data_IF_871148778615
#
_entry.id   IF_871148778615
#
_cell.length_a   1.000
_cell.length_b   1.000
_cell.length_c   1.000
_cell.angle_alpha   90.00
_cell.angle_beta   90.00
_cell.angle_gamma   90.00
#
_symmetry.space_group_name_H-M   'P 1'
#
loop_
_entity.id
_entity.type
_entity.pdbx_description
1 polymer ?
#
# COMPACT_ATOMS: atom_id res chain seq x y z
N UNK A 1 -6.86 12.43 9.23
CA UNK A 1 -5.77 11.68 8.69
C UNK A 1 -4.95 12.46 10.47
N UNK A 2 -4.28 11.36 10.88
CA UNK A 2 -3.22 11.84 11.60
C UNK A 2 -2.18 13.23 10.97
N UNK A 3 -1.88 14.08 12.38
CA UNK A 3 -1.07 15.05 11.84
C UNK A 3 0.15 15.02 10.53
N UNK A 4 0.69 13.55 11.54
CA UNK A 4 2.44 13.25 10.71
C UNK A 4 2.02 12.37 9.11
N UNK A 5 0.71 11.93 9.03
CA UNK A 5 0.69 11.41 7.70
C UNK A 5 0.12 12.83 6.73
N UNK A 6 -0.46 13.99 7.23
CA UNK A 6 -0.80 15.31 6.89
C UNK A 6 0.67 16.11 6.26
N UNK A 7 1.62 15.85 7.55
CA UNK A 7 2.88 16.44 7.07
C UNK A 7 3.23 15.85 6.11
N UNK A 8 3.53 14.64 5.86
CA UNK A 8 4.17 14.07 4.96
C UNK A 8 3.64 13.80 3.65
N UNK A 9 2.25 13.85 3.28
CA UNK A 9 1.79 14.71 2.29
C UNK A 9 2.34 15.52 1.41
N UNK A 10 2.52 16.91 2.37
CA UNK A 10 2.92 18.09 1.91
C UNK A 10 4.60 18.34 1.62
N UNK A 11 4.78 17.62 2.47
CA UNK A 11 6.70 17.93 2.47
C UNK A 11 7.62 16.86 1.29
N UNK A 12 6.86 15.21 1.76
CA UNK A 12 7.55 14.26 1.93
C UNK A 12 6.94 13.31 0.65
N UNK A 13 7.74 12.31 0.10
CA UNK A 13 7.14 11.32 -0.15
C UNK A 13 6.99 10.46 0.63
N UNK A 14 5.52 9.94 0.45
CA UNK A 14 4.96 8.73 1.40
C UNK A 14 4.20 7.63 0.84
N UNK A 15 4.55 6.24 1.39
CA UNK A 15 4.02 5.24 0.99
C UNK A 15 2.91 5.22 2.00
N UNK A 16 1.28 5.16 2.05
CA UNK A 16 0.47 4.55 2.56
C UNK A 16 -0.03 3.73 2.30
N UNK A 17 -1.18 2.86 3.52
CA UNK A 17 -1.88 1.61 3.21
C UNK A 17 -3.29 1.52 4.08
N UNK A 18 -4.09 1.10 4.04
CA UNK A 18 -4.89 0.98 4.91
C UNK A 18 -6.07 -0.09 4.12
N UNK A 19 -7.26 0.28 5.29
CA UNK A 19 -8.71 -1.10 4.68
C UNK A 19 -9.44 0.24 4.64
N UNK A 20 -10.59 -0.38 3.39
CA UNK A 20 -11.58 0.17 2.63
C UNK A 20 -12.36 -0.52 2.88
N UNK A 21 -13.84 -0.20 3.84
CA UNK A 21 -14.95 -1.46 3.84
C UNK A 21 -16.04 -1.52 2.76
N UNK A 22 -16.02 -1.08 1.83
CA UNK A 22 -16.62 -1.56 0.55
C UNK A 22 -17.58 -0.13 0.51
N UNK A 23 -18.23 -0.22 -0.77
CA UNK A 23 -19.34 1.35 -0.95
C UNK A 23 -18.70 2.22 -2.33
N UNK A 24 -19.53 2.50 -3.08
CA UNK A 24 -18.85 3.61 -4.00
C UNK A 24 -17.80 2.86 -5.37
N UNK A 25 -16.87 2.93 -5.50
CA UNK A 25 -16.14 2.30 -6.67
C UNK A 25 -15.92 0.99 -6.43
N UNK A 26 -15.82 0.38 -4.96
CA UNK A 26 -15.21 -0.79 -4.54
C UNK A 26 -16.46 -1.34 -3.49
N UNK A 27 -17.43 -1.93 -4.36
CA UNK A 27 -18.17 -2.09 -3.31
C UNK A 27 -18.31 -3.59 -2.40
N UNK A 28 -16.72 -3.82 -1.85
CA UNK A 28 -16.40 -5.05 -1.71
C UNK A 28 -15.41 -4.19 -0.59
N UNK A 29 -15.09 -5.17 0.44
CA UNK A 29 -13.94 -4.74 0.97
C UNK A 29 -12.45 -4.85 0.99
N UNK A 30 -11.46 -4.35 1.07
CA UNK A 30 -10.33 -4.24 0.12
C UNK A 30 -8.94 -3.76 1.39
N UNK A 31 -8.28 -4.27 1.19
CA UNK A 31 -6.90 -3.68 1.59
C UNK A 31 -6.70 -2.98 0.32
N UNK A 32 -5.38 -1.48 0.65
CA UNK A 32 -5.04 -0.50 -0.73
C UNK A 32 -3.73 -0.33 -0.11
N UNK A 33 -2.64 0.28 -1.04
CA UNK A 33 -1.43 0.74 -0.56
C UNK A 33 -1.44 1.48 -2.03
N UNK A 34 -0.71 2.52 -1.73
CA UNK A 34 -0.07 3.51 -2.90
C UNK A 34 1.24 4.46 -2.41
N UNK A 35 1.76 5.44 -3.39
CA UNK A 35 2.78 5.76 -3.24
C UNK A 35 2.34 7.37 -3.70
N UNK A 36 3.04 8.42 -2.66
CA UNK A 36 2.35 9.46 -3.38
C UNK A 36 3.94 10.75 -2.78
N UNK A 37 4.45 11.33 -4.24
CA UNK A 37 3.60 11.09 -5.55
C UNK A 37 3.45 9.77 -5.80
N UNK A 38 2.82 8.59 -6.89
CA UNK A 38 2.84 8.08 -7.00
C UNK A 38 4.28 7.48 -8.08
N UNK A 39 5.81 7.27 -8.24
CA UNK A 39 6.55 7.17 -8.81
C UNK A 39 6.39 6.46 -10.11
N UNK A 40 7.08 6.50 -10.98
CA UNK A 40 6.77 5.74 -12.26
C UNK A 40 7.36 4.61 -12.30
N UNK A 41 7.07 3.65 -13.20
CA UNK A 41 5.96 2.38 -12.76
C UNK A 41 5.59 1.63 -12.08
N UNK A 42 4.85 2.57 -10.92
CA UNK A 42 4.52 2.12 -9.90
C UNK A 42 3.05 0.69 -10.20
N UNK A 43 2.86 1.62 -10.90
CA UNK A 43 1.47 1.08 -11.48
C UNK A 43 1.37 -0.83 -12.36
N UNK A 44 3.08 -0.71 -12.68
CA UNK A 44 2.77 -2.23 -13.20
C UNK A 44 3.88 -2.59 -12.31
N UNK A 45 4.33 -2.41 -11.17
CA UNK A 45 5.01 -3.06 -10.23
C UNK A 45 4.90 -4.89 -10.02
N UNK A 46 5.63 -5.28 -9.40
CA UNK A 46 4.93 -6.75 -9.37
C UNK A 46 4.69 -6.71 -7.81
N UNK A 47 3.77 -6.97 -7.44
CA UNK A 47 3.46 -7.15 -5.68
C UNK A 47 2.85 -8.37 -5.28
N UNK A 48 2.56 -8.87 -4.67
CA UNK A 48 2.14 -10.23 -3.66
C UNK A 48 1.17 -9.58 -2.77
N UNK A 49 0.28 -10.69 -2.44
CA UNK A 49 -0.02 -12.14 -3.43
C UNK A 49 -0.50 -12.41 -4.32
N UNK A 50 -1.06 -13.42 -5.15
CA UNK A 50 -1.97 -13.14 -5.99
C UNK A 50 -3.46 -12.77 -5.99
N UNK A 51 -3.60 -11.85 -6.62
CA UNK A 51 -5.44 -11.36 -6.41
C UNK A 51 -4.58 -9.88 -6.08
N UNK A 52 -3.77 -9.64 -5.81
CA UNK A 52 -3.40 -8.30 -5.77
C UNK A 52 -3.21 -7.47 -7.05
N UNK A 53 -4.07 -5.99 -7.17
CA UNK A 53 -4.20 -5.49 -8.41
C UNK A 53 -4.20 -3.87 -8.52
N UNK A 54 -3.60 -3.58 -9.28
CA UNK A 54 -3.84 -1.81 -9.62
C UNK A 54 -5.05 -1.30 -9.99
N UNK A 55 -5.57 -0.86 -9.28
CA UNK A 55 -6.58 0.67 -9.45
C UNK A 55 -6.15 1.64 -10.16
N UNK A 56 -6.30 1.62 -11.56
CA UNK A 56 -6.03 2.92 -12.43
C UNK A 56 -6.86 4.17 -11.93
N UNK A 57 -8.47 3.60 -11.40
CA UNK A 57 -9.47 5.15 -10.66
C UNK A 57 -9.07 5.70 -9.69
N UNK A 58 -8.68 4.90 -8.64
CA UNK A 58 -8.09 4.69 -7.62
C UNK A 58 -6.78 5.15 -7.44
N UNK A 59 -5.75 4.81 -8.19
CA UNK A 59 -4.04 5.09 -8.33
C UNK A 59 -3.68 3.98 -6.74
N UNK A 60 -4.28 3.24 -6.98
CA UNK A 60 -3.94 2.11 -5.99
C UNK A 60 -3.81 0.80 -6.09
N UNK A 61 -2.66 -0.14 -5.17
CA UNK A 61 -3.10 -1.17 -5.29
C UNK A 61 -4.22 -1.73 -4.30
N UNK A 62 -4.57 -2.91 -4.79
CA UNK A 62 -5.78 -3.28 -4.02
C UNK A 62 -5.55 -4.98 -3.58
N UNK A 63 -6.43 -5.02 -2.75
CA UNK A 63 -6.07 -6.76 -2.32
C UNK A 63 -7.40 -6.59 -1.84
N UNK A 64 -8.12 -7.40 -2.28
CA UNK A 64 -9.87 -8.02 -1.29
C UNK A 64 -9.64 -8.27 -0.55
N UNK A 65 -10.61 -8.06 0.64
CA UNK A 65 -10.34 -8.73 2.14
C UNK A 65 -10.45 -10.50 2.39
N UNK A 66 -11.25 -10.88 1.07
CA UNK A 66 -11.78 -12.45 0.86
C UNK A 66 -10.11 -12.82 0.80
N UNK A 67 -9.30 -12.33 0.10
CA UNK A 67 -8.04 -13.34 -0.69
C UNK A 67 -7.42 -13.29 0.74
N UNK A 68 -7.14 -12.63 1.84
CA UNK A 68 -7.12 -12.11 2.88
C UNK A 68 -7.59 -13.78 3.71
N UNK A 69 -8.42 -13.04 4.09
CA UNK A 69 -9.66 -14.11 5.08
C UNK A 69 -9.26 -15.60 4.79
N UNK A 70 -9.58 -15.72 3.54
CA UNK A 70 -9.69 -17.15 2.69
C UNK A 70 -8.26 -17.84 2.82
N UNK A 71 -6.99 -16.87 3.23
CA UNK A 71 -5.76 -17.49 3.08
C UNK A 71 -5.09 -18.46 3.89
N UNK A 72 -4.69 -19.56 3.86
CA UNK A 72 -3.86 -20.29 4.85
C UNK A 72 -2.78 -19.79 5.80
N UNK A 73 -2.68 -19.00 5.53
CA UNK A 73 -1.78 -17.64 6.76
C UNK A 73 -2.32 -16.37 6.30
N UNK A 74 -3.64 -15.65 6.86
CA UNK A 74 -3.74 -14.28 6.52
C UNK A 74 -3.04 -13.64 6.69
N UNK A 75 -2.22 -13.23 8.32
CA UNK A 75 -1.26 -12.61 8.61
C UNK A 75 -0.17 -12.05 7.35
N UNK A 76 0.54 -13.43 6.71
CA UNK A 76 1.52 -13.27 6.17
C UNK A 76 1.12 -12.99 4.60
N UNK A 77 -0.12 -13.65 4.51
CA UNK A 77 -0.33 -12.49 3.26
C UNK A 77 -0.61 -11.47 3.49
N UNK A 78 -0.91 -10.85 4.35
CA UNK A 78 -1.42 -9.07 4.15
C UNK A 78 -0.10 -8.72 4.28
N UNK A 79 0.53 -9.21 5.05
CA UNK A 79 1.95 -9.08 5.24
C UNK A 79 3.13 -8.45 3.83
N UNK A 80 2.84 -9.60 2.85
CA UNK A 80 3.55 -9.96 1.45
C UNK A 80 2.23 -8.91 0.90
N UNK A 81 1.38 -7.72 0.74
CA UNK A 81 0.76 -7.33 0.21
C UNK A 81 1.53 -5.73 0.56
N UNK A 82 1.66 -5.77 1.86
CA UNK A 82 2.52 -4.82 2.63
C UNK A 82 3.80 -4.05 2.32
N UNK A 83 4.28 -5.44 2.72
CA UNK A 83 5.94 -5.63 1.95
C UNK A 83 6.08 -4.98 0.68
N UNK A 84 5.48 -5.68 0.02
CA UNK A 84 5.66 -5.71 -1.64
C UNK A 84 5.35 -4.52 -2.63
N UNK A 85 4.22 -3.67 -1.33
CA UNK A 85 4.13 -2.45 -2.56
C UNK A 85 5.09 -1.13 -1.68
N UNK A 86 5.39 -1.69 -0.46
CA UNK A 86 6.25 -0.68 0.31
C UNK A 86 7.36 -0.52 -0.85
N UNK A 87 8.14 -2.00 -0.55
CA UNK A 87 9.65 -1.76 -1.56
C UNK A 87 8.88 -1.13 -2.93
N UNK A 88 7.76 -1.79 -3.73
CA UNK A 88 8.02 -1.01 -5.06
C UNK A 88 7.99 0.61 -4.85
N UNK A 89 7.48 1.01 -4.01
CA UNK A 89 7.78 2.69 -3.83
C UNK A 89 8.62 3.09 -3.16
N UNK A 90 9.16 2.26 -2.61
CA UNK A 90 10.73 2.77 -2.19
C UNK A 90 11.59 2.81 -3.13
N UNK A 91 11.56 1.55 -3.72
CA UNK A 91 12.79 1.42 -5.00
C UNK A 91 12.47 2.32 -5.96
N UNK A 92 11.76 3.09 -6.47
CA UNK A 92 10.99 3.39 -7.69
C UNK A 92 11.06 4.69 -7.38
N UNK A 93 10.89 5.40 -6.18
CA UNK A 93 11.26 6.85 -5.64
C UNK A 93 12.39 7.11 -5.68
N UNK A 94 13.17 5.82 -5.50
CA UNK A 94 14.74 6.33 -5.51
C UNK A 94 15.24 7.24 -4.10
N UNK A 95 14.07 6.51 -3.08
CA UNK A 95 14.33 6.98 -1.79
C UNK A 95 15.92 5.93 -1.44
N UNK A 96 16.32 7.63 -0.96
CA UNK A 96 18.10 7.00 -0.10
C UNK A 96 17.48 5.83 0.56
N UNK A 97 18.63 5.16 0.75
CA UNK A 97 19.09 3.78 1.02
C UNK A 97 19.10 4.28 3.00
N UNK A 98 19.74 5.24 2.94
CA UNK A 98 20.17 5.67 4.27
C UNK A 98 18.35 6.17 4.87
N UNK A 99 17.66 6.88 4.47
CA UNK A 99 16.09 6.80 4.47
C UNK A 99 15.64 5.81 4.60
N UNK A 100 15.34 5.01 3.86
CA UNK A 100 14.27 3.55 3.68
C UNK A 100 14.84 2.97 5.14
N UNK A 101 12.98 2.85 5.33
CA UNK A 101 12.92 2.69 6.58
C UNK A 101 12.44 0.78 6.45
N UNK A 102 12.44 0.09 7.65
CA UNK A 102 11.96 -0.81 8.17
C UNK A 102 10.68 -1.00 7.98
N UNK A 103 10.11 -2.10 7.67
CA UNK A 103 8.59 -1.86 7.88
C UNK A 103 7.64 -1.29 8.13
N UNK A 104 7.73 -1.30 9.62
CA UNK A 104 7.17 -1.11 11.30
C UNK A 104 6.99 0.87 10.44
N UNK A 105 7.81 1.38 10.31
CA UNK A 105 7.89 3.02 9.68
C UNK A 105 7.13 2.88 8.55
N UNK A 106 6.72 1.88 7.58
CA UNK A 106 5.82 2.46 6.93
C UNK A 106 4.28 1.45 7.13
N UNK A 107 4.14 1.02 8.01
CA UNK A 107 3.07 0.18 8.88
C UNK A 107 2.48 1.22 9.66
N UNK A 108 3.60 2.43 9.81
CA UNK A 108 2.73 3.56 10.49
C UNK A 108 2.08 4.55 9.72
N UNK A 109 2.15 4.03 8.81
CA UNK A 109 0.73 5.05 7.26
C UNK A 109 -0.07 3.87 7.41
N UNK A 110 -0.52 2.98 7.49
CA UNK A 110 -1.37 1.91 7.62
C UNK A 110 -3.36 2.82 8.43
N UNK A 111 -3.77 2.82 7.83
CA UNK A 111 -5.35 3.22 8.24
C UNK A 111 -6.43 2.05 7.99
N UNK A 112 -6.55 1.67 9.31
CA UNK A 112 -7.75 0.95 8.98
C UNK A 112 -9.24 1.06 9.54
#
# INVERSE_FOLDING_TARGET
LADWVTREAYSHEVSSCGFWPGGGPLPYPVFYSYGYPEPPGFSTAQVRPDGAFYSTDLREFILPYDRVAGAAAPDDTLFEFLQSTYDAASRLSGWDSGLEKPLDAGVRSVRL
#
